data_IF_665526510350
#
_entry.id   IF_665526510350
#
_cell.length_a   1.000
_cell.length_b   1.000
_cell.length_c   1.000
_cell.angle_alpha   90.00
_cell.angle_beta   90.00
_cell.angle_gamma   90.00
#
_symmetry.space_group_name_H-M   'P 1'
#
loop_
_entity.id
_entity.type
_entity.pdbx_description
1 polymer ?
#
# COMPACT_ATOMS: atom_id res chain seq x y z
N UNK A 1 -46.84 -7.03 -21.95
CA UNK A 1 -45.42 -6.74 -22.53
C UNK A 1 -44.89 -5.10 -22.86
N UNK A 2 -45.76 -4.20 -23.18
CA UNK A 2 -45.47 -3.25 -23.31
C UNK A 2 -45.35 -2.13 -22.28
N UNK A 3 -46.16 -2.78 -21.27
CA UNK A 3 -45.54 -1.64 -19.63
C UNK A 3 -44.46 -1.86 -18.92
N UNK A 4 -43.68 -3.17 -19.34
CA UNK A 4 -42.56 -3.39 -18.72
C UNK A 4 -41.23 -2.37 -19.58
N UNK A 5 -41.36 -2.29 -20.57
CA UNK A 5 -40.12 -1.30 -21.84
C UNK A 5 -40.27 0.20 -21.38
N UNK A 6 -41.70 -0.05 -21.20
CA UNK A 6 -41.76 2.09 -21.02
C UNK A 6 -41.03 2.30 -19.36
N UNK A 7 -41.58 1.40 -18.08
CA UNK A 7 -40.98 1.45 -17.36
C UNK A 7 -39.66 1.33 -16.90
N UNK A 8 -38.63 0.46 -17.78
CA UNK A 8 -37.31 0.51 -18.00
C UNK A 8 -36.49 1.75 -18.63
N UNK A 9 -37.19 2.52 -19.76
CA UNK A 9 -36.90 3.22 -20.27
C UNK A 9 -36.87 4.89 -19.52
N UNK A 10 -38.04 4.99 -18.62
CA UNK A 10 -38.03 5.70 -17.52
C UNK A 10 -37.31 5.40 -16.80
N UNK A 11 -36.86 4.83 -15.96
CA UNK A 11 -35.87 4.60 -14.66
C UNK A 11 -34.47 4.80 -15.16
N UNK A 12 -33.96 4.38 -16.63
CA UNK A 12 -33.13 5.00 -17.36
C UNK A 12 -32.92 6.20 -17.81
N UNK A 13 -34.08 7.21 -18.03
CA UNK A 13 -33.69 8.50 -17.93
C UNK A 13 -33.93 9.30 -16.49
N UNK A 14 -34.56 8.19 -15.60
CA UNK A 14 -34.73 9.19 -14.24
C UNK A 14 -32.72 8.88 -14.16
N UNK A 15 -32.39 7.89 -14.19
CA UNK A 15 -30.40 7.15 -13.69
C UNK A 15 -29.37 8.69 -14.24
N UNK A 16 -29.97 9.02 -16.22
CA UNK A 16 -29.08 9.69 -16.63
C UNK A 16 -29.59 11.00 -16.41
N UNK A 17 -30.52 11.16 -15.58
CA UNK A 17 -31.32 12.90 -15.29
C UNK A 17 -29.95 12.40 -13.32
N UNK A 18 -30.66 11.93 -12.69
CA UNK A 18 -29.47 11.72 -11.39
C UNK A 18 -28.26 11.83 -11.68
N UNK A 19 -27.61 11.05 -12.51
CA UNK A 19 -26.23 10.68 -12.50
C UNK A 19 -25.58 12.17 -13.16
N UNK A 20 -26.12 12.99 -13.90
CA UNK A 20 -25.96 14.43 -14.56
C UNK A 20 -26.08 15.57 -13.38
N UNK A 21 -27.01 14.88 -12.33
CA UNK A 21 -27.35 16.44 -11.44
C UNK A 21 -25.96 15.81 -10.55
N UNK A 22 -25.36 14.87 -10.12
CA UNK A 22 -24.67 14.23 -9.21
C UNK A 22 -23.72 14.81 -9.71
N UNK A 23 -22.66 14.95 -10.71
CA UNK A 23 -21.71 15.18 -11.57
C UNK A 23 -21.68 16.42 -11.75
N UNK A 24 -22.74 17.26 -12.16
CA UNK A 24 -23.19 18.93 -11.75
C UNK A 24 -22.57 19.23 -10.56
N UNK A 25 -23.01 19.11 -9.14
CA UNK A 25 -23.11 19.29 -8.24
C UNK A 25 -21.77 18.87 -7.66
N UNK A 26 -21.17 18.17 -8.47
CA UNK A 26 -19.57 17.42 -7.88
C UNK A 26 -18.42 18.93 -8.17
N UNK A 27 -19.08 19.36 -9.18
CA UNK A 27 -17.79 20.22 -10.00
C UNK A 27 -16.98 20.95 -9.29
N UNK A 28 -17.82 22.29 -8.06
CA UNK A 28 -17.24 22.63 -6.93
C UNK A 28 -16.27 22.03 -6.23
N UNK A 29 -16.68 20.29 -5.94
CA UNK A 29 -15.45 19.85 -4.67
C UNK A 29 -14.60 19.01 -5.60
N UNK A 30 -14.68 19.18 -6.74
CA UNK A 30 -13.70 18.81 -8.33
C UNK A 30 -12.23 19.59 -7.84
N UNK A 31 -13.40 20.95 -8.23
CA UNK A 31 -12.25 21.66 -7.95
C UNK A 31 -11.42 22.13 -6.82
N UNK A 32 -12.11 22.14 -5.80
CA UNK A 32 -11.26 22.31 -4.33
C UNK A 32 -10.39 21.51 -4.19
N UNK A 33 -10.99 20.12 -3.98
CA UNK A 33 -10.11 19.05 -4.24
C UNK A 33 -8.62 19.13 -5.23
N UNK A 34 -9.06 19.73 -6.57
CA UNK A 34 -7.43 20.11 -7.35
C UNK A 34 -6.69 20.92 -6.80
N UNK A 35 -7.50 22.36 -6.29
CA UNK A 35 -6.33 23.17 -5.63
C UNK A 35 -5.73 22.63 -4.38
N UNK A 36 -6.34 21.58 -3.45
CA UNK A 36 -5.90 21.41 -2.12
C UNK A 36 -4.89 20.54 -2.44
N UNK A 37 -5.38 19.55 -3.75
CA UNK A 37 -4.67 18.11 -3.60
C UNK A 37 -2.99 18.78 -4.13
N UNK A 38 -3.02 19.83 -5.14
CA UNK A 38 -1.91 20.77 -6.03
C UNK A 38 -1.06 21.52 -5.01
N UNK A 39 -1.50 21.79 -3.85
CA UNK A 39 -1.13 22.74 -2.90
C UNK A 39 -0.16 21.86 -1.55
N UNK A 40 -0.69 20.72 -1.44
CA UNK A 40 -0.33 20.07 -0.72
C UNK A 40 0.97 18.84 -1.27
N UNK A 41 0.84 18.21 -2.08
CA UNK A 41 1.47 16.96 -2.71
C UNK A 41 1.90 17.40 -4.40
N UNK A 42 2.71 17.76 -4.56
CA UNK A 42 2.77 18.23 -6.14
C UNK A 42 3.21 16.48 -6.50
N UNK A 43 3.18 16.23 -7.59
CA UNK A 43 3.24 15.27 -8.28
C UNK A 43 2.06 13.69 -7.82
N UNK A 44 0.76 14.62 -7.03
CA UNK A 44 -0.05 13.39 -6.52
C UNK A 44 -0.96 12.53 -7.36
N UNK A 45 -0.36 12.82 -8.89
CA UNK A 45 -0.69 11.31 -10.06
C UNK A 45 0.14 10.03 -10.14
N UNK A 46 1.26 10.20 -9.68
CA UNK A 46 1.86 9.32 -9.21
C UNK A 46 1.82 8.41 -8.09
N UNK A 47 0.79 8.73 -7.21
CA UNK A 47 0.32 7.74 -6.13
C UNK A 47 -0.86 7.42 -6.57
N UNK A 48 -1.94 8.18 -7.36
CA UNK A 48 -2.67 7.45 -7.61
C UNK A 48 -2.75 6.60 -8.91
N UNK A 49 -2.23 6.63 -9.87
CA UNK A 49 -2.11 5.44 -10.98
C UNK A 49 -0.78 4.54 -10.28
N UNK A 50 0.21 4.40 -9.96
CA UNK A 50 0.65 3.75 -9.16
C UNK A 50 0.47 2.85 -8.25
N UNK A 51 -0.89 3.56 -7.24
CA UNK A 51 -1.49 2.72 -6.35
C UNK A 51 -2.75 1.77 -6.77
N UNK A 52 -2.78 1.50 -8.15
CA UNK A 52 -3.71 0.88 -9.27
C UNK A 52 -5.24 1.94 -8.87
N UNK A 53 -5.28 2.54 -8.47
CA UNK A 53 -6.71 2.61 -8.05
C UNK A 53 -7.55 3.21 -8.76
N UNK A 54 -6.91 3.80 -9.51
CA UNK A 54 -7.41 4.61 -10.89
C UNK A 54 -6.70 4.57 -12.23
N UNK A 55 -7.06 4.17 -13.13
CA UNK A 55 -6.64 4.66 -14.79
C UNK A 55 -5.91 5.83 -14.93
N UNK A 56 -6.32 6.66 -14.19
CA UNK A 56 -5.92 8.40 -14.30
C UNK A 56 -6.66 9.64 -13.36
N UNK A 57 -5.53 10.71 -13.06
CA UNK A 57 -5.81 11.57 -12.14
C UNK A 57 -7.43 12.21 -12.00
N UNK A 58 -8.02 12.57 -13.23
CA UNK A 58 -9.23 13.00 -13.75
C UNK A 58 -10.37 12.29 -13.34
N UNK A 59 -10.65 10.23 -13.27
CA UNK A 59 -11.51 9.61 -12.61
C UNK A 59 -11.27 9.31 -11.56
N UNK A 60 -10.21 9.32 -10.90
CA UNK A 60 -9.72 9.26 -8.92
C UNK A 60 -10.85 10.77 -8.72
N UNK A 61 -10.57 12.42 -9.04
CA UNK A 61 -10.85 13.63 -8.92
C UNK A 61 -12.85 13.37 -8.62
N UNK A 62 -12.87 12.99 -9.83
CA UNK A 62 -14.64 12.68 -9.96
C UNK A 62 -14.68 11.41 -9.47
N UNK A 63 -14.45 10.57 -9.04
CA UNK A 63 -15.29 9.80 -8.13
C UNK A 63 -15.19 9.95 -6.47
N UNK A 64 -13.78 10.62 -6.37
CA UNK A 64 -13.62 11.41 -4.98
C UNK A 64 -14.28 12.86 -4.43
N UNK A 65 -14.63 13.49 -5.37
CA UNK A 65 -15.53 14.55 -5.46
C UNK A 65 -17.05 13.98 -5.37
N UNK A 66 -17.19 12.76 -5.79
CA UNK A 66 -18.74 12.19 -5.83
C UNK A 66 -18.55 11.84 -3.77
N UNK A 67 -17.77 11.01 -3.60
CA UNK A 67 -17.32 10.38 -2.55
C UNK A 67 -17.88 11.52 -1.38
N UNK A 68 -17.12 12.26 -1.58
CA UNK A 68 -17.38 13.43 -0.70
C UNK A 68 -18.43 14.37 -0.50
N UNK A 69 -19.30 14.58 -1.46
CA UNK A 69 -20.82 14.67 -1.34
C UNK A 69 -21.54 13.83 -0.57
N UNK A 70 -21.48 12.51 -1.12
CA UNK A 70 -22.31 11.41 -0.19
C UNK A 70 -21.56 11.41 1.01
N UNK A 71 -21.09 11.53 1.57
CA UNK A 71 -20.14 11.71 3.21
C UNK A 71 -20.76 12.71 3.23
N UNK A 72 -21.06 14.12 3.32
CA UNK A 72 -21.41 15.09 3.38
C UNK A 72 -23.12 15.10 3.61
N UNK A 73 -23.86 14.54 3.11
CA UNK A 73 -24.93 14.84 2.80
C UNK A 73 -25.76 13.31 3.92
N UNK A 74 -24.53 12.61 4.26
CA UNK A 74 -25.19 11.72 5.13
C UNK A 74 -24.75 11.95 6.43
N UNK A 75 -23.95 12.56 6.48
CA UNK A 75 -23.36 13.52 7.78
C UNK A 75 -24.48 14.29 7.98
N UNK A 76 -24.46 14.89 7.52
CA UNK A 76 -26.28 16.26 7.83
C UNK A 76 -26.91 15.44 7.77
N UNK A 77 -27.60 14.54 7.36
CA UNK A 77 -28.81 13.60 7.67
C UNK A 77 -28.67 12.97 9.34
N UNK A 78 -27.59 11.86 9.30
CA UNK A 78 -27.96 11.77 10.50
C UNK A 78 -27.77 12.96 11.74
N UNK A 79 -26.54 13.75 11.36
CA UNK A 79 -26.33 14.69 12.64
C UNK A 79 -27.63 15.06 13.15
N UNK A 80 -28.67 15.79 11.98
CA UNK A 80 -30.08 15.92 11.94
C UNK A 80 -30.87 15.56 13.08
N UNK A 81 -30.79 14.11 12.60
CA UNK A 81 -31.67 13.25 13.42
C UNK A 81 -31.10 12.99 14.84
N UNK A 82 -29.92 12.73 15.22
CA UNK A 82 -29.71 12.99 16.29
C UNK A 82 -29.67 14.27 17.21
N UNK A 83 -29.34 15.47 16.76
CA UNK A 83 -29.09 16.55 17.35
C UNK A 83 -31.06 16.79 17.36
N UNK A 84 -32.18 16.73 16.66
CA UNK A 84 -33.34 16.88 16.91
C UNK A 84 -33.90 16.07 17.90
N UNK A 85 -33.16 15.42 18.57
CA UNK A 85 -34.21 14.55 19.68
C UNK A 85 -33.85 15.37 21.33
N UNK A 86 -32.45 16.35 20.97
CA UNK A 86 -31.94 16.76 22.18
C UNK A 86 -32.17 18.62 21.85
N UNK A 87 -32.29 19.15 21.28
CA UNK A 87 -32.51 20.30 20.89
C UNK A 87 -33.22 21.22 20.02
N UNK A 88 -33.72 22.20 20.19
CA UNK A 88 -34.23 23.17 19.37
C UNK A 88 -34.12 22.75 17.99
N UNK A 89 -35.24 23.07 17.07
CA UNK A 89 -34.87 22.83 15.60
C UNK A 89 -34.13 24.05 14.68
N UNK A 90 -33.91 24.71 15.35
CA UNK A 90 -32.92 25.89 15.02
C UNK A 90 -31.56 25.58 15.05
N UNK A 91 -31.01 25.23 16.26
CA UNK A 91 -30.11 24.54 16.90
C UNK A 91 -29.20 23.32 16.03
N UNK A 92 -30.00 22.66 15.92
CA UNK A 92 -30.10 21.14 15.55
C UNK A 92 -29.76 21.89 14.23
N UNK A 93 -30.34 22.07 13.08
CA UNK A 93 -29.86 22.74 11.76
C UNK A 93 -28.63 23.48 11.86
N UNK A 94 -28.10 24.19 12.58
CA UNK A 94 -26.49 24.85 12.67
C UNK A 94 -25.72 23.97 12.69
N UNK A 95 -26.24 23.13 14.02
CA UNK A 95 -24.71 22.04 14.35
C UNK A 95 -25.01 20.74 13.05
N UNK A 96 -25.71 20.77 12.60
CA UNK A 96 -25.46 19.90 11.18
C UNK A 96 -25.34 20.29 9.94
N UNK A 97 -25.42 21.65 9.83
CA UNK A 97 -24.85 22.23 9.12
C UNK A 97 -23.23 22.30 9.04
N UNK A 98 -22.53 23.04 10.25
CA UNK A 98 -21.47 22.94 10.53
C UNK A 98 -20.45 21.62 10.68
N UNK A 99 -21.61 20.35 10.64
CA UNK A 99 -20.27 19.33 11.19
C UNK A 99 -20.34 18.47 9.49
N UNK A 100 -21.51 18.59 8.47
CA UNK A 100 -21.30 18.83 7.15
C UNK A 100 -20.45 19.27 6.46
N UNK A 101 -20.40 20.40 6.29
CA UNK A 101 -19.74 21.28 5.57
C UNK A 101 -18.07 21.52 6.17
N UNK A 102 -17.81 21.34 7.45
CA UNK A 102 -16.33 21.38 8.35
C UNK A 102 -16.01 20.09 8.36
N UNK A 103 -16.41 19.27 9.38
CA UNK A 103 -16.46 17.66 9.89
C UNK A 103 -15.90 16.81 9.23
N UNK A 104 -16.86 16.84 8.00
CA UNK A 104 -17.08 15.40 7.49
C UNK A 104 -16.46 15.60 6.41
N UNK A 105 -16.47 16.87 5.27
CA UNK A 105 -15.35 16.64 4.92
C UNK A 105 -13.79 16.35 4.54
N UNK A 106 -13.18 17.53 5.80
CA UNK A 106 -12.03 17.21 6.30
C UNK A 106 -11.47 16.00 6.81
N UNK A 107 -12.40 15.30 6.99
CA UNK A 107 -11.80 13.45 7.94
C UNK A 107 -11.89 13.23 6.26
N UNK A 108 -12.94 13.34 5.62
CA UNK A 108 -13.28 12.49 4.58
C UNK A 108 -12.07 12.98 3.25
N UNK A 109 -11.61 13.91 3.72
CA UNK A 109 -10.43 14.63 2.38
C UNK A 109 -8.94 14.40 2.94
N UNK A 110 -8.33 13.89 4.32
CA UNK A 110 -7.84 13.76 5.07
C UNK A 110 -7.29 11.82 4.44
N UNK A 111 -8.50 11.41 4.92
CA UNK A 111 -8.53 9.81 4.15
C UNK A 111 -8.13 9.94 2.57
N UNK A 112 -9.24 10.35 1.68
CA UNK A 112 -9.04 10.28 0.40
C UNK A 112 -7.27 10.58 -0.14
N UNK A 113 -6.35 11.56 0.59
CA UNK A 113 -5.11 11.36 0.26
C UNK A 113 -4.03 10.69 0.69
N UNK A 114 -4.50 10.47 2.25
CA UNK A 114 -3.71 9.43 2.80
C UNK A 114 -3.34 7.69 2.09
N UNK A 115 -4.77 7.72 1.42
CA UNK A 115 -5.06 5.75 1.02
C UNK A 115 -4.43 5.59 0.19
N UNK A 116 -4.11 6.58 -1.14
CA UNK A 116 -3.11 6.33 -2.44
C UNK A 116 -1.98 6.07 -2.28
N UNK A 117 -1.22 7.15 -1.34
CA UNK A 117 0.00 7.04 -0.62
C UNK A 117 0.28 5.79 0.16
N UNK A 118 -0.30 5.08 1.45
CA UNK A 118 -0.21 4.13 1.88
C UNK A 118 -0.39 2.86 0.91
N UNK A 119 -1.50 2.14 -0.26
CA UNK A 119 -2.09 1.78 -0.80
C UNK A 119 -0.40 1.37 -1.84
N UNK A 120 0.10 2.93 -2.50
CA UNK A 120 1.07 2.94 -3.12
C UNK A 120 2.31 2.37 -2.78
N UNK A 121 2.37 2.91 -1.24
CA UNK A 121 3.69 2.11 -0.50
C UNK A 121 3.79 0.11 -0.78
N UNK A 122 2.36 0.24 0.18
CA UNK A 122 2.15 -1.42 0.10
C UNK A 122 2.35 -2.41 -1.56
N UNK A 123 1.83 -1.45 -2.39
CA UNK A 123 2.20 -1.83 -3.67
C UNK A 123 3.55 -2.33 -3.70
N UNK A 124 4.23 -1.13 -3.92
CA UNK A 124 5.61 -1.51 -3.97
C UNK A 124 6.25 -2.70 -3.26
N UNK A 125 5.93 -3.07 -2.07
CA UNK A 125 6.83 -4.19 -1.60
C UNK A 125 6.40 -5.51 -2.17
N UNK A 126 5.42 -5.21 -2.64
CA UNK A 126 4.64 -6.73 -3.38
C UNK A 126 5.30 -6.70 -4.85
N UNK A 127 4.99 -5.27 -5.41
CA UNK A 127 6.43 -5.57 -6.57
C UNK A 127 7.17 -5.97 -6.61
N UNK A 128 8.50 -5.29 -5.33
CA UNK A 128 9.52 -5.73 -5.35
C UNK A 128 9.93 -7.36 -4.78
N UNK A 129 9.06 -7.76 -4.00
CA UNK A 129 9.06 -9.18 -3.54
C UNK A 129 9.01 -10.11 -4.98
N UNK A 130 8.52 -9.67 -6.26
CA UNK A 130 8.08 -10.61 -6.86
C UNK A 130 8.58 -10.15 -8.18
N UNK A 131 9.48 -9.22 -8.24
CA UNK A 131 10.20 -8.35 -9.39
C UNK A 131 11.43 -9.67 -10.10
N UNK A 132 11.93 -10.36 -9.23
CA UNK A 132 12.77 -11.66 -9.89
C UNK A 132 11.80 -12.25 -11.01
N UNK A 133 10.52 -12.79 -10.87
CA UNK A 133 9.77 -13.36 -11.83
C UNK A 133 9.82 -12.87 -12.92
N UNK A 134 8.93 -11.21 -13.00
CA UNK A 134 9.14 -10.39 -14.32
C UNK A 134 10.61 -10.43 -15.06
N UNK A 135 11.42 -9.97 -13.92
CA UNK A 135 12.86 -9.68 -14.79
C UNK A 135 13.39 -11.20 -15.07
N UNK A 136 13.09 -12.34 -14.44
CA UNK A 136 13.50 -14.09 -15.22
C UNK A 136 12.50 -13.83 -16.59
N UNK A 137 11.43 -13.24 -16.42
CA UNK A 137 10.94 -13.81 -17.69
C UNK A 137 10.90 -12.80 -19.01
N UNK A 138 11.91 -11.55 -18.80
CA UNK A 138 12.34 -10.53 -19.36
C UNK A 138 13.35 -11.52 -19.97
N UNK A 139 14.69 -11.70 -19.36
CA UNK A 139 15.90 -12.36 -19.56
C UNK A 139 15.33 -13.48 -20.55
N UNK A 140 14.35 -14.44 -20.64
CA UNK A 140 14.21 -15.33 -21.20
C UNK A 140 13.80 -14.84 -22.47
N UNK A 141 12.69 -14.08 -22.53
CA UNK A 141 12.28 -13.54 -23.49
C UNK A 141 13.10 -12.49 -24.66
N UNK A 142 14.32 -11.18 -23.96
CA UNK A 142 15.11 -10.40 -24.66
C UNK A 142 16.23 -11.49 -25.01
N UNK A 143 16.32 -12.79 -24.41
CA UNK A 143 17.34 -13.62 -25.29
C UNK A 143 17.00 -14.36 -25.84
N UNK A 144 15.70 -14.23 -26.95
CA UNK A 144 15.28 -14.47 -28.18
C UNK A 144 15.56 -13.68 -29.59
N UNK A 145 16.21 -11.86 -29.16
CA UNK A 145 16.46 -11.38 -29.85
C UNK A 145 15.25 -10.19 -30.27
N UNK A 146 14.48 -10.77 -29.93
CA UNK A 146 12.71 -9.99 -30.11
C UNK A 146 12.84 -8.68 -29.44
N UNK A 147 12.05 -7.64 -30.58
CA UNK A 147 12.12 -6.02 -30.01
C UNK A 147 11.58 -6.30 -28.81
N UNK A 148 11.96 -4.86 -27.67
CA UNK A 148 11.68 -4.66 -26.53
C UNK A 148 9.61 -4.43 -26.55
N UNK A 149 9.21 -4.14 -27.59
CA UNK A 149 7.77 -4.10 -27.62
C UNK A 149 6.94 -5.34 -27.98
N UNK A 150 7.37 -6.34 -28.51
CA UNK A 150 7.07 -8.09 -28.18
C UNK A 150 7.25 -8.39 -27.07
N UNK A 151 8.37 -8.21 -27.11
CA UNK A 151 8.82 -9.12 -25.54
C UNK A 151 7.22 -8.23 -23.96
N UNK A 152 6.79 -7.12 -24.46
CA UNK A 152 6.03 -6.62 -22.85
C UNK A 152 4.68 -7.25 -24.09
N UNK A 153 4.54 -7.53 -25.18
CA UNK A 153 2.84 -7.75 -25.50
C UNK A 153 3.28 -9.61 -25.29
N UNK A 154 4.31 -10.46 -25.35
CA UNK A 154 4.32 -11.55 -24.67
C UNK A 154 4.24 -12.11 -23.30
N UNK A 155 4.73 -10.98 -22.59
CA UNK A 155 4.99 -10.93 -20.91
C UNK A 155 3.31 -11.54 -20.49
N UNK A 156 2.25 -11.21 -21.03
CA UNK A 156 1.15 -11.75 -20.02
C UNK A 156 0.97 -12.89 -20.36
N UNK A 157 1.37 -13.97 -21.53
CA UNK A 157 1.11 -14.81 -21.43
C UNK A 157 2.11 -15.77 -20.88
N UNK A 158 2.90 -15.24 -20.15
CA UNK A 158 5.04 -15.92 -19.64
C UNK A 158 4.56 -15.87 -18.16
N UNK A 159 4.42 -15.03 -17.89
CA UNK A 159 3.98 -14.44 -16.60
C UNK A 159 2.36 -15.28 -16.00
N UNK A 160 1.61 -15.71 -16.86
CA UNK A 160 0.57 -15.78 -16.66
C UNK A 160 -0.30 -15.28 -15.14
N UNK A 161 -0.53 -16.17 -14.27
CA UNK A 161 -0.83 -15.97 -12.71
C UNK A 161 -0.20 -14.46 -12.21
N UNK A 162 0.93 -14.40 -12.55
CA UNK A 162 2.22 -13.42 -11.99
C UNK A 162 1.65 -11.96 -12.95
N UNK A 163 1.46 -12.05 -13.65
CA UNK A 163 0.92 -10.88 -14.47
C UNK A 163 0.00 -9.94 -14.31
N UNK A 164 -0.48 -9.75 -13.26
CA UNK A 164 -1.93 -9.49 -12.40
C UNK A 164 -1.35 -8.53 -11.74
N UNK A 165 -0.23 -8.55 -10.89
CA UNK A 165 0.63 -8.31 -10.23
C UNK A 165 1.50 -6.77 -10.78
N UNK A 166 2.15 -6.90 -11.88
CA UNK A 166 2.41 -5.67 -12.67
C UNK A 166 1.97 -5.44 -13.87
N UNK A 167 0.63 -5.55 -13.88
CA UNK A 167 -0.16 -5.53 -15.03
C UNK A 167 -0.41 -3.97 -15.12
N UNK A 168 -0.86 -2.70 -13.91
CA UNK A 168 -0.77 -1.43 -13.81
C UNK A 168 0.71 -0.75 -15.00
N UNK A 169 1.79 -1.55 -14.51
CA UNK A 169 3.18 -0.92 -15.22
C UNK A 169 3.21 -1.33 -16.67
N UNK A 170 2.29 -2.56 -16.84
CA UNK A 170 3.16 -2.99 -18.13
C UNK A 170 1.70 -2.67 -19.20
N UNK A 171 0.60 -2.42 -18.46
CA UNK A 171 -0.66 -2.18 -19.27
C UNK A 171 -0.31 -1.18 -19.78
N UNK A 172 0.01 0.11 -18.47
CA UNK A 172 0.51 1.36 -18.86
C UNK A 172 1.72 1.54 -19.77
N UNK A 173 2.56 0.67 -20.28
CA UNK A 173 3.48 1.23 -21.09
C UNK A 173 3.23 0.72 -22.65
N UNK A 174 2.68 -0.77 -22.42
CA UNK A 174 1.76 -1.12 -24.03
C UNK A 174 1.09 0.13 -24.26
N UNK A 175 -0.48 0.63 -23.53
CA UNK A 175 -1.26 1.28 -23.91
C UNK A 175 -0.57 2.95 -24.26
N UNK A 176 1.00 3.15 -23.52
CA UNK A 176 1.27 4.35 -24.58
C UNK A 176 2.19 4.40 -25.82
N UNK A 177 2.49 2.96 -25.69
CA UNK A 177 3.16 2.35 -27.06
C UNK A 177 2.04 2.77 -28.14
N UNK A 178 1.05 1.73 -28.07
CA UNK A 178 0.02 1.81 -28.70
C UNK A 178 -0.71 3.01 -29.08
N UNK A 179 -0.91 4.38 -28.55
CA UNK A 179 -0.72 5.93 -28.73
C UNK A 179 0.08 6.19 -29.60
N UNK A 180 1.23 5.69 -30.47
CA UNK A 180 2.38 6.00 -30.75
C UNK A 180 3.35 6.85 -29.88
N UNK A 181 3.36 6.93 -28.72
CA UNK A 181 4.92 7.14 -27.85
C UNK A 181 5.81 6.38 -28.16
N UNK A 182 6.94 6.92 -28.46
CA UNK A 182 8.01 6.58 -28.49
C UNK A 182 8.09 5.16 -27.23
N UNK A 183 9.04 4.47 -27.22
CA UNK A 183 8.98 3.70 -26.30
C UNK A 183 10.19 3.66 -25.26
N UNK A 184 11.06 4.44 -25.89
CA UNK A 184 12.03 5.17 -24.62
C UNK A 184 11.67 5.79 -23.71
N UNK A 185 10.17 6.91 -24.31
CA UNK A 185 9.48 7.67 -23.55
C UNK A 185 8.58 6.87 -22.82
N UNK A 186 7.77 6.22 -23.39
CA UNK A 186 7.22 4.92 -22.72
C UNK A 186 7.46 4.42 -21.46
N UNK A 187 8.26 3.83 -21.79
CA UNK A 187 9.15 3.09 -20.51
C UNK A 187 9.63 4.30 -19.02
N UNK A 188 10.12 5.15 -19.29
CA UNK A 188 10.96 6.46 -18.74
C UNK A 188 9.60 6.98 -17.69
N UNK A 189 8.23 6.89 -18.52
CA UNK A 189 7.23 7.65 -17.96
C UNK A 189 6.40 6.73 -16.62
N UNK A 190 6.09 5.38 -17.36
CA UNK A 190 6.17 4.13 -16.48
C UNK A 190 6.96 4.09 -15.00
N UNK A 191 8.64 4.18 -15.15
CA UNK A 191 9.45 4.05 -14.20
C UNK A 191 9.28 5.64 -13.07
N UNK A 192 8.30 6.49 -13.62
CA UNK A 192 8.15 7.49 -12.55
C UNK A 192 6.97 7.20 -11.87
N UNK A 193 6.40 6.26 -12.42
CA UNK A 193 4.91 5.74 -11.89
C UNK A 193 5.00 4.99 -10.61
N UNK A 194 6.05 3.79 -11.21
CA UNK A 194 6.60 2.87 -10.34
C UNK A 194 6.71 2.79 -8.90
N UNK A 195 6.30 2.04 -8.09
CA UNK A 195 6.55 2.50 -6.28
C UNK A 195 7.59 1.16 -6.09
N UNK A 196 7.76 0.83 -7.02
CA UNK A 196 9.21 -0.06 -7.17
C UNK A 196 9.77 0.16 -7.46
N UNK A 197 11.47 0.42 -6.87
CA UNK A 197 12.56 1.04 -7.09
C UNK A 197 13.51 0.35 -8.13
N UNK A 198 12.91 -1.33 -7.48
CA UNK A 198 14.13 -2.10 -8.80
C UNK A 198 13.24 -2.14 -10.45
N UNK A 199 11.72 -1.80 -10.14
CA UNK A 199 10.97 -2.01 -11.73
C UNK A 199 11.41 -0.29 -12.21
N UNK A 200 11.65 1.03 -11.48
CA UNK A 200 11.81 2.30 -11.75
C UNK A 200 13.31 1.76 -12.52
N UNK A 201 13.82 0.68 -12.08
CA UNK A 201 15.80 0.79 -12.66
C UNK A 201 15.88 0.48 -13.53
N UNK A 202 14.84 -0.65 -13.95
CA UNK A 202 14.48 -1.90 -15.09
C UNK A 202 13.75 -0.38 -16.13
N UNK A 203 12.78 -0.06 -15.75
CA UNK A 203 12.27 0.77 -16.86
C UNK A 203 12.94 1.97 -17.50
N UNK A 204 14.05 2.95 -16.29
CA UNK A 204 14.82 3.80 -16.64
C UNK A 204 15.92 3.01 -17.68
N UNK A 205 16.86 1.91 -16.97
CA UNK A 205 17.69 1.45 -17.77
C UNK A 205 17.68 1.23 -19.11
N UNK A 206 15.94 0.66 -19.64
CA UNK A 206 15.68 0.21 -20.79
C UNK A 206 15.48 1.02 -21.66
N UNK A 207 14.45 1.93 -20.78
CA UNK A 207 15.11 3.59 -21.64
C UNK A 207 15.59 4.31 -22.32
N UNK A 208 17.13 4.12 -21.16
CA UNK A 208 18.42 4.79 -22.02
C UNK A 208 19.26 3.80 -22.92
N UNK A 209 19.06 2.22 -23.02
CA UNK A 209 19.67 2.16 -23.78
C UNK A 209 19.17 1.81 -24.99
N UNK A 210 17.34 1.95 -24.98
CA UNK A 210 16.64 1.98 -26.08
C UNK A 210 16.91 3.12 -26.85
N UNK A 211 17.05 4.58 -26.35
CA UNK A 211 17.27 5.40 -27.22
C UNK A 211 18.31 5.95 -27.85
N UNK A 212 19.64 4.88 -27.48
CA UNK A 212 20.76 4.48 -28.12
C UNK A 212 20.88 4.01 -29.36
N UNK A 213 19.72 2.88 -28.88
CA UNK A 213 19.91 2.00 -30.17
C UNK A 213 20.32 0.63 -29.49
N UNK A 214 20.68 0.42 -28.62
CA UNK A 214 21.37 -0.54 -28.12
C UNK A 214 20.74 -2.11 -27.74
N UNK A 215 21.31 -3.01 -27.16
CA UNK A 215 21.18 -3.96 -26.84
C UNK A 215 20.50 -4.25 -25.85
N UNK A 216 19.21 -4.75 -25.55
CA UNK A 216 18.48 -5.26 -24.07
C UNK A 216 18.59 -6.16 -23.41
N UNK A 217 19.18 -7.43 -23.80
CA UNK A 217 19.40 -8.70 -22.94
C UNK A 217 20.45 -8.32 -22.23
N UNK A 218 21.62 -7.31 -22.12
CA UNK A 218 22.90 -7.47 -21.45
C UNK A 218 22.25 -6.69 -20.34
N UNK A 219 21.08 -5.68 -20.57
CA UNK A 219 21.34 -4.91 -19.09
C UNK A 219 19.75 -5.40 -18.46
N UNK A 220 18.76 -6.18 -18.78
CA UNK A 220 18.09 -7.32 -18.10
C UNK A 220 18.67 -7.83 -17.16
N UNK A 221 19.80 -8.87 -17.80
CA UNK A 221 21.02 -9.68 -17.24
C UNK A 221 21.67 -8.76 -16.10
N UNK A 222 22.26 -7.72 -16.05
CA UNK A 222 22.86 -6.94 -14.95
C UNK A 222 21.80 -6.34 -14.05
N UNK A 223 20.76 -6.27 -14.57
CA UNK A 223 19.64 -6.10 -13.10
C UNK A 223 19.28 -7.07 -12.24
N UNK A 224 19.10 -7.97 -13.13
CA UNK A 224 19.01 -9.60 -12.53
C UNK A 224 20.18 -9.81 -11.42
N UNK A 225 21.20 -10.24 -12.03
CA UNK A 225 22.45 -9.30 -11.45
C UNK A 225 22.32 -8.92 -10.08
N UNK A 226 22.20 -7.65 -10.55
CA UNK A 226 22.32 -6.71 -9.40
C UNK A 226 21.24 -7.11 -7.99
N UNK A 227 19.81 -7.31 -8.58
CA UNK A 227 18.99 -8.06 -7.95
C UNK A 227 19.18 -9.08 -6.71
N UNK A 228 19.94 -10.27 -7.31
CA UNK A 228 20.06 -11.62 -6.65
C UNK A 228 20.91 -10.93 -5.64
N UNK A 229 22.20 -10.07 -5.75
CA UNK A 229 23.05 -9.53 -5.36
C UNK A 229 22.03 -8.93 -3.98
N UNK A 230 21.44 -7.29 -4.20
CA UNK A 230 20.47 -7.55 -3.20
C UNK A 230 19.74 -7.71 -2.09
N UNK A 231 19.06 -8.89 -2.79
CA UNK A 231 18.51 -9.66 -1.66
C UNK A 231 18.83 -10.64 -1.28
N UNK A 232 20.32 -11.25 -1.78
CA UNK A 232 21.22 -11.82 -0.53
C UNK A 232 21.72 -11.52 0.39
N UNK A 233 22.00 -9.98 0.27
CA UNK A 233 22.16 -8.39 1.31
C UNK A 233 20.96 -8.61 2.24
N UNK A 234 19.90 -8.35 1.73
CA UNK A 234 18.74 -8.59 2.67
C UNK A 234 18.11 -9.75 3.44
N UNK A 235 18.41 -10.31 2.73
CA UNK A 235 18.17 -12.04 3.64
C UNK A 235 19.62 -12.38 5.07
N UNK A 236 20.99 -11.75 4.30
CA UNK A 236 21.94 -11.76 5.34
C UNK A 236 21.63 -10.92 6.68
N UNK A 237 21.24 -9.74 6.25
CA UNK A 237 20.87 -8.60 7.02
C UNK A 237 19.21 -8.61 8.04
N UNK A 238 18.73 -10.01 7.27
CA UNK A 238 17.45 -10.34 8.52
C UNK A 238 17.96 -11.48 8.96
N UNK A 239 18.85 -12.30 8.46
CA UNK A 239 19.63 -13.31 9.20
C UNK A 239 20.46 -12.94 10.69
N UNK A 240 21.25 -11.41 10.93
CA UNK A 240 22.00 -10.99 11.30
C UNK A 240 21.03 -9.89 12.62
N UNK A 241 20.02 -9.90 12.42
CA UNK A 241 18.87 -9.08 13.12
C UNK A 241 18.04 -10.02 13.71
N UNK A 242 17.91 -11.36 13.45
CA UNK A 242 17.59 -12.42 14.58
C UNK A 242 18.32 -13.12 14.87
N UNK A 243 20.06 -12.97 14.98
CA UNK A 243 20.96 -13.62 15.48
C UNK A 243 20.93 -12.58 17.21
N UNK A 244 20.99 -10.82 16.48
CA UNK A 244 21.12 -10.19 18.00
C UNK A 244 19.77 -10.35 18.23
N UNK A 245 18.60 -10.80 17.89
CA UNK A 245 17.25 -10.48 18.82
C UNK A 245 17.21 -12.26 19.40
N UNK A 246 18.26 -13.39 19.14
CA UNK A 246 18.51 -14.48 19.46
C UNK A 246 19.77 -14.30 21.12
N UNK A 247 20.45 -13.62 20.68
CA UNK A 247 21.34 -13.23 21.75
C UNK A 247 21.01 -12.31 22.27
N UNK A 248 20.16 -11.53 22.59
CA UNK A 248 19.64 -10.61 23.57
C UNK A 248 18.60 -11.51 24.35
N UNK A 249 17.73 -11.99 23.86
CA UNK A 249 16.89 -13.51 24.05
C UNK A 249 17.74 -14.47 25.85
N UNK A 250 18.26 -15.06 24.71
CA UNK A 250 19.68 -15.44 25.55
C UNK A 250 19.92 -15.18 26.87
N UNK A 251 20.70 -14.11 26.63
CA UNK A 251 21.18 -13.06 27.19
C UNK A 251 20.56 -12.98 28.99
N UNK A 252 18.62 -12.67 28.67
CA UNK A 252 18.15 -11.88 29.25
C UNK A 252 17.37 -13.11 30.14
N UNK A 253 17.00 -14.48 29.39
CA UNK A 253 16.74 -15.82 29.86
C UNK A 253 17.84 -16.50 30.77
N UNK A 254 18.74 -15.78 30.39
CA UNK A 254 20.28 -16.40 31.45
C UNK A 254 20.09 -15.86 32.88
N UNK A 255 20.15 -13.83 32.13
CA UNK A 255 20.68 -13.14 33.32
C UNK A 255 19.49 -13.18 34.64
N UNK A 256 17.99 -12.60 33.92
CA UNK A 256 17.34 -12.34 34.67
C UNK A 256 16.75 -13.94 36.24
N UNK A 257 16.93 -14.95 35.48
CA UNK A 257 16.56 -16.39 36.92
C UNK A 257 18.17 -15.57 37.69
N UNK A 258 18.88 -15.85 36.87
CA UNK A 258 20.32 -15.38 37.69
C UNK A 258 20.12 -14.38 38.83
N UNK A 259 19.94 -13.17 38.54
CA UNK A 259 19.58 -11.96 39.85
C UNK A 259 18.24 -12.43 40.02
N UNK A 260 17.34 -13.29 39.70
CA UNK A 260 16.68 -13.54 40.85
C UNK A 260 16.54 -14.70 41.78
N UNK A 261 17.39 -15.49 41.28
CA UNK A 261 18.35 -16.62 42.10
C UNK A 261 18.90 -16.05 43.46
N UNK A 262 19.98 -15.09 43.15
CA UNK A 262 21.10 -14.02 43.60
C UNK A 262 19.86 -13.22 44.92
N UNK A 263 18.66 -12.47 44.27
CA UNK A 263 18.48 -11.79 45.17
C UNK A 263 17.92 -12.48 45.77
N UNK A 264 16.91 -13.79 45.48
CA UNK A 264 16.06 -14.76 46.80
C UNK A 264 17.16 -15.07 47.72
N UNK A 265 18.12 -15.48 47.18
CA UNK A 265 19.28 -16.34 48.03
C UNK A 265 19.48 -15.07 49.35
N UNK A 266 19.64 -14.18 49.28
CA UNK A 266 19.57 -13.11 50.30
C UNK A 266 18.13 -12.84 51.57
N UNK A 267 17.25 -13.42 51.06
CA UNK A 267 15.88 -14.09 51.36
C UNK A 267 16.30 -15.27 52.56
N UNK A 268 17.45 -15.78 52.46
CA UNK A 268 17.76 -16.88 52.90
C UNK A 268 18.49 -16.39 54.45
N UNK A 269 18.66 -15.34 54.46
CA UNK A 269 19.36 -14.77 55.58
C UNK A 269 18.91 -13.48 56.45
N UNK A 270 18.08 -13.13 55.36
CA UNK A 270 17.20 -11.94 55.82
C UNK A 270 15.65 -12.29 55.47
N UNK A 271 14.52 -13.48 56.44
CA UNK A 271 13.56 -13.65 56.15
C UNK A 271 12.90 -12.88 55.91
N UNK A 272 11.85 -12.13 54.79
CA UNK A 272 10.19 -11.28 54.86
C UNK A 272 9.53 -12.41 55.54
N UNK A 273 8.36 -11.67 56.53
CA UNK A 273 7.46 -12.38 56.74
C UNK A 273 6.24 -12.40 55.40
N UNK A 274 5.80 -13.80 55.06
CA UNK A 274 5.28 -14.10 53.87
C UNK A 274 6.13 -14.34 52.71
N UNK A 275 6.97 -14.07 52.06
CA UNK A 275 7.84 -14.47 51.15
C UNK A 275 9.17 -15.54 51.59
N UNK A 276 8.10 -16.64 50.93
CA UNK A 276 9.78 -17.92 50.86
C UNK A 276 10.38 -18.11 49.53
N UNK A 277 11.52 -17.91 50.41
CA UNK A 277 12.65 -18.42 48.58
C UNK A 277 12.12 -19.37 47.34
N UNK A 278 11.77 -20.56 48.01
CA UNK A 278 10.66 -21.26 47.26
C UNK A 278 9.82 -20.33 46.56
N UNK A 279 8.93 -19.67 46.93
CA UNK A 279 7.73 -19.31 46.73
C UNK A 279 8.31 -18.46 45.29
N UNK A 280 9.22 -17.44 45.54
CA UNK A 280 9.86 -16.51 44.52
C UNK A 280 10.08 -17.48 43.48
N UNK A 281 11.06 -18.88 43.50
CA UNK A 281 12.06 -19.48 42.77
C UNK A 281 10.31 -19.70 41.55
N UNK A 282 9.74 -20.53 42.01
CA UNK A 282 8.54 -21.44 41.49
C UNK A 282 7.49 -20.25 41.19
N UNK A 283 7.36 -18.94 40.98
CA UNK A 283 6.66 -17.72 40.76
C UNK A 283 7.43 -17.24 39.08
N UNK A 284 8.55 -17.25 39.33
CA UNK A 284 9.21 -16.19 38.54
C UNK A 284 9.73 -17.11 37.14
N UNK A 285 10.36 -18.57 37.93
CA UNK A 285 10.91 -19.26 36.25
C UNK A 285 10.08 -19.73 35.11
N UNK A 286 8.83 -20.13 35.28
CA UNK A 286 7.43 -20.65 35.01
C UNK A 286 6.92 -19.66 34.21
N UNK A 287 6.76 -18.70 34.53
CA UNK A 287 6.21 -17.20 33.81
C UNK A 287 7.14 -16.24 33.08
N UNK A 288 8.36 -16.20 33.61
CA UNK A 288 9.29 -15.64 32.84
C UNK A 288 9.64 -16.42 31.10
N UNK A 289 9.75 -17.64 31.29
CA UNK A 289 10.25 -18.59 29.95
C UNK A 289 9.29 -18.63 28.88
N UNK A 290 7.93 -18.85 29.29
CA UNK A 290 7.02 -18.36 28.18
C UNK A 290 6.86 -17.42 27.66
N UNK A 291 7.06 -16.49 28.48
CA UNK A 291 6.80 -14.92 28.06
C UNK A 291 7.67 -14.68 27.24
N UNK A 292 8.75 -14.74 27.67
CA UNK A 292 9.56 -14.54 26.66
C UNK A 292 9.82 -15.39 25.32
N UNK A 293 9.53 -16.33 25.25
CA UNK A 293 9.57 -17.83 24.55
C UNK A 293 8.23 -17.13 23.28
N UNK A 294 7.47 -16.60 24.05
CA UNK A 294 6.01 -15.63 22.81
C UNK A 294 6.66 -15.07 22.10
N UNK A 295 7.47 -14.08 23.04
CA UNK A 295 7.71 -12.67 22.93
C UNK A 295 9.21 -12.66 21.19
N UNK A 296 9.50 -13.82 21.94
CA UNK A 296 10.89 -14.19 20.58
C UNK A 296 10.24 -14.57 18.96
N UNK A 297 9.45 -15.40 19.23
CA UNK A 297 8.76 -16.06 17.87
C UNK A 297 7.79 -14.90 17.12
N UNK A 298 7.45 -13.98 17.89
CA UNK A 298 6.39 -12.87 17.40
C UNK A 298 7.72 -11.90 16.69
N UNK A 299 8.62 -11.56 17.28
CA UNK A 299 9.61 -10.76 16.49
C UNK A 299 10.29 -11.80 15.34
N UNK A 300 10.31 -12.61 15.64
CA UNK A 300 11.14 -13.63 14.66
C UNK A 300 9.84 -13.96 13.10
N UNK A 301 9.00 -13.53 13.70
CA UNK A 301 7.72 -13.81 12.54
C UNK A 301 7.79 -12.36 11.58
N UNK A 302 7.99 -11.41 12.83
CA UNK A 302 8.07 -10.07 11.87
C UNK A 302 8.97 -9.83 10.95
N UNK A 303 10.41 -10.20 11.37
CA UNK A 303 11.58 -10.09 10.65
C UNK A 303 11.46 -11.19 9.66
N UNK A 304 11.28 -12.49 9.37
CA UNK A 304 10.78 -13.34 8.60
C UNK A 304 9.86 -12.90 7.52
N UNK A 305 8.70 -12.28 8.08
CA UNK A 305 7.74 -11.62 6.60
C UNK A 305 7.89 -10.84 5.85
N UNK A 306 8.99 -10.22 6.27
CA UNK A 306 10.01 -8.92 5.20
C UNK A 306 10.53 -9.65 3.78
N UNK A 307 10.68 -11.08 4.46
CA UNK A 307 12.10 -11.41 3.28
C UNK A 307 11.52 -12.75 2.60
N UNK A 308 9.77 -13.03 2.73
CA UNK A 308 8.82 -14.17 2.24
C UNK A 308 8.46 -13.37 0.83
N UNK A 309 9.26 -13.71 -0.18
CA UNK A 309 8.54 -13.60 -1.47
C UNK A 309 7.09 -13.77 -1.88
#
# INVERSE_FOLDING_TARGET
>A
MLKSLTHSKLLMKLRESISRSVDLASKPFKYLLQIYINSLVKGFEIYVIGSGISTGIERYLSTSSKILLATSITTFTITLVMASRALPLFISLTVSAVASLVIAPSLSLAILIYLPMAMYRNRGEVLESKAITLLSALVLLTASGQSIYRVLEALPVVLGGAYKVFSVELDLASSLMKVGVPVSEALKRVAHITPSNILRDLFLSLSSIISIGGNVAPVVQSLVERYVTRYGIRVERSVEELNIVTEVYVALTMLIPMIVNSTAAFLLIYPIAGLSFDAILVLTIPILIPIASVAIVTIADMIVSRVRP
#
